data_IF_993150063609
#
_entry.id   IF_993150063609
#
_cell.length_a   1.000
_cell.length_b   1.000
_cell.length_c   1.000
_cell.angle_alpha   90.00
_cell.angle_beta   90.00
_cell.angle_gamma   90.00
#
_symmetry.space_group_name_H-M   'P 1'
#
loop_
_entity.id
_entity.type
_entity.pdbx_description
1 polymer ?
#
# COMPACT_ATOMS: atom_id res chain seq x y z
N UNK A 1 21.18 -15.81 11.84
CA UNK A 1 21.80 -16.41 10.04
C UNK A 1 20.64 -16.85 9.84
N UNK A 2 20.07 -18.15 10.12
CA UNK A 2 18.34 -18.45 9.35
C UNK A 2 17.46 -17.65 9.09
N UNK A 3 17.33 -17.09 9.50
CA UNK A 3 16.60 -15.55 9.09
C UNK A 3 17.31 -14.74 8.02
N UNK A 4 18.28 -14.79 8.06
CA UNK A 4 19.18 -13.88 6.91
C UNK A 4 19.22 -14.37 5.62
N UNK A 5 19.02 -16.02 5.66
CA UNK A 5 18.77 -16.74 4.97
C UNK A 5 17.39 -16.55 4.04
N UNK A 6 16.60 -16.45 4.86
CA UNK A 6 15.08 -16.23 4.46
C UNK A 6 14.93 -14.68 3.74
N UNK A 7 15.58 -13.46 3.85
CA UNK A 7 15.27 -12.53 3.31
C UNK A 7 16.25 -12.69 2.07
N UNK A 8 17.13 -13.27 1.91
CA UNK A 8 17.76 -13.92 0.67
C UNK A 8 17.51 -14.86 -0.46
N UNK A 9 16.54 -15.46 0.04
CA UNK A 9 15.56 -16.70 -0.39
C UNK A 9 14.14 -15.80 -0.79
N UNK A 10 13.84 -15.04 -0.30
CA UNK A 10 12.55 -13.97 -0.41
C UNK A 10 13.13 -13.20 -1.72
N UNK A 11 14.38 -12.58 -1.78
CA UNK A 11 14.97 -12.08 -2.58
C UNK A 11 14.93 -12.67 -3.92
N UNK A 12 15.79 -13.81 -3.56
CA UNK A 12 15.66 -14.49 -5.15
C UNK A 12 14.64 -15.21 -5.73
N UNK A 13 13.43 -15.70 -4.65
CA UNK A 13 12.10 -15.89 -4.87
C UNK A 13 11.61 -14.78 -5.77
N UNK A 14 11.51 -13.17 -5.20
CA UNK A 14 10.95 -12.31 -5.99
C UNK A 14 11.97 -12.16 -7.64
N UNK A 15 13.17 -12.87 -7.43
CA UNK A 15 14.01 -13.15 -9.01
C UNK A 15 13.19 -14.24 -9.32
N UNK A 16 12.90 -15.27 -8.94
CA UNK A 16 12.51 -16.58 -9.56
C UNK A 16 11.25 -16.32 -9.82
N UNK A 17 10.09 -16.12 -9.31
CA UNK A 17 8.88 -15.72 -10.27
C UNK A 17 8.67 -14.63 -11.46
N UNK A 18 10.08 -14.10 -11.33
CA UNK A 18 10.42 -13.34 -12.70
C UNK A 18 10.97 -14.18 -13.38
N UNK A 19 11.28 -15.61 -13.19
CA UNK A 19 11.73 -16.60 -13.98
C UNK A 19 10.58 -17.42 -14.51
N UNK A 20 9.47 -18.09 -14.26
CA UNK A 20 8.61 -18.37 -14.31
C UNK A 20 7.45 -17.78 -15.49
N UNK A 21 7.68 -16.84 -15.84
CA UNK A 21 7.40 -16.03 -17.05
C UNK A 21 8.55 -15.88 -17.88
N UNK A 22 9.45 -15.79 -18.30
CA UNK A 22 10.27 -15.43 -18.47
C UNK A 22 11.23 -16.62 -19.91
N UNK A 23 10.44 -17.90 -20.20
CA UNK A 23 10.58 -18.52 -21.38
C UNK A 23 9.91 -18.26 -22.57
N UNK A 24 9.14 -17.05 -22.62
CA UNK A 24 9.46 -16.48 -23.71
C UNK A 24 9.11 -15.13 -24.16
N UNK A 25 9.25 -14.40 -23.23
CA UNK A 25 10.07 -13.00 -23.37
C UNK A 25 11.25 -12.62 -23.71
N UNK A 26 11.09 -12.61 -24.82
CA UNK A 26 12.51 -12.16 -25.18
C UNK A 26 12.22 -10.69 -24.98
N UNK A 27 13.14 -10.11 -24.15
CA UNK A 27 13.15 -8.30 -23.99
C UNK A 27 13.13 -7.81 -25.68
N UNK A 28 13.03 -6.74 -25.68
CA UNK A 28 12.75 -6.13 -26.74
C UNK A 28 14.03 -5.68 -27.24
N UNK A 29 14.62 -5.39 -28.55
CA UNK A 29 16.05 -4.81 -28.58
C UNK A 29 16.06 -3.28 -28.17
N UNK A 30 16.83 -2.70 -27.15
CA UNK A 30 16.64 -1.30 -26.35
C UNK A 30 17.70 -0.75 -27.07
N UNK A 31 17.72 0.63 -27.45
CA UNK A 31 19.01 1.53 -27.45
C UNK A 31 19.90 1.88 -26.53
N UNK A 32 21.07 1.17 -26.53
CA UNK A 32 21.70 2.10 -25.10
C UNK A 32 21.17 3.17 -24.57
N UNK A 33 21.93 3.08 -23.22
CA UNK A 33 21.55 4.62 -22.25
C UNK A 33 22.34 5.91 -22.83
N UNK A 34 23.70 5.48 -23.60
CA UNK A 34 24.25 6.50 -24.21
C UNK A 34 23.09 6.99 -25.16
N UNK A 35 22.42 6.64 -25.98
CA UNK A 35 21.85 6.99 -27.02
C UNK A 35 20.72 8.20 -26.47
N UNK A 36 20.14 7.56 -25.29
CA UNK A 36 19.07 8.25 -24.64
C UNK A 36 19.75 9.50 -23.65
N UNK A 37 21.18 9.54 -23.22
CA UNK A 37 21.81 10.44 -22.69
C UNK A 37 22.36 11.84 -23.62
N UNK A 38 22.26 11.59 -24.86
CA UNK A 38 22.73 12.08 -25.72
C UNK A 38 21.75 12.91 -26.23
N UNK A 39 20.40 12.40 -26.31
CA UNK A 39 19.42 13.11 -26.62
C UNK A 39 19.07 14.15 -25.21
N UNK A 40 18.61 13.50 -24.09
CA UNK A 40 18.29 14.16 -22.64
C UNK A 40 19.40 15.44 -23.18
N UNK A 41 20.96 15.23 -22.79
CA UNK A 41 22.01 16.67 -23.41
C UNK A 41 21.65 17.43 -24.31
N UNK A 42 20.94 17.24 -25.47
CA UNK A 42 20.69 17.79 -27.05
C UNK A 42 19.39 18.74 -26.40
N UNK A 43 18.52 18.31 -25.72
CA UNK A 43 17.21 18.78 -25.20
C UNK A 43 17.14 20.10 -24.45
N UNK A 44 18.41 19.74 -23.37
CA UNK A 44 18.19 20.35 -22.14
C UNK A 44 19.84 20.26 -21.69
N UNK A 45 19.99 21.28 -22.63
CA UNK A 45 21.93 21.62 -22.47
C UNK A 45 22.28 22.19 -21.78
N UNK A 46 22.18 23.00 -20.53
CA UNK A 46 21.87 23.85 -19.21
C UNK A 46 21.77 22.67 -18.42
N UNK A 47 21.15 21.36 -18.34
CA UNK A 47 21.08 20.54 -17.11
C UNK A 47 22.26 19.51 -17.03
N UNK A 48 22.27 18.34 -16.14
CA UNK A 48 23.15 17.97 -15.31
C UNK A 48 22.68 16.77 -15.51
N UNK A 49 22.93 15.48 -15.59
CA UNK A 49 22.39 13.90 -15.76
C UNK A 49 23.23 13.72 -14.67
N UNK A 50 22.10 13.34 -13.19
CA UNK A 50 22.77 12.25 -12.24
C UNK A 50 22.83 11.00 -12.16
N UNK A 51 21.51 10.53 -12.62
CA UNK A 51 21.17 9.11 -12.89
C UNK A 51 20.27 9.25 -14.40
N UNK A 52 20.68 7.79 -14.80
CA UNK A 52 19.86 7.15 -15.77
C UNK A 52 19.64 5.53 -15.40
N UNK A 53 18.28 5.50 -15.06
CA UNK A 53 17.42 3.77 -14.90
C UNK A 53 16.52 3.46 -16.38
N UNK A 54 16.94 1.88 -16.48
CA UNK A 54 15.66 1.11 -17.25
C UNK A 54 14.86 0.90 -16.30
N UNK A 55 13.40 0.95 -16.44
CA UNK A 55 12.21 -0.13 -15.89
C UNK A 55 11.62 -0.61 -16.69
N UNK A 56 10.89 -1.94 -16.29
CA UNK A 56 9.84 -2.50 -17.26
C UNK A 56 8.32 -2.55 -16.15
N UNK A 57 7.94 -1.92 -17.07
CA UNK A 57 6.10 -1.84 -16.40
C UNK A 57 5.20 -1.69 -17.39
N UNK A 58 3.89 -2.22 -17.19
CA UNK A 58 2.81 -1.34 -18.00
C UNK A 58 3.04 -2.60 -19.17
N UNK A 59 2.16 -2.14 -20.43
CA UNK A 59 1.96 -2.79 -22.04
C UNK A 59 2.26 -1.24 -22.74
N UNK A 60 2.93 -2.05 -23.89
CA UNK A 60 3.08 -1.43 -25.42
C UNK A 60 3.01 -2.26 -26.77
N UNK A 61 1.85 -2.37 -27.03
CA UNK A 61 1.32 -3.24 -28.48
C UNK A 61 1.37 -4.77 -27.86
N UNK A 62 1.33 -5.00 -26.72
CA UNK A 62 1.02 -6.01 -26.13
C UNK A 62 2.24 -6.87 -25.40
N UNK A 63 3.49 -6.03 -25.49
CA UNK A 63 4.45 -6.38 -25.23
C UNK A 63 4.93 -5.13 -23.36
N UNK A 64 5.70 -5.86 -23.16
CA UNK A 64 6.25 -5.13 -21.59
C UNK A 64 6.61 -3.77 -22.14
N UNK A 65 6.35 -2.67 -21.35
CA UNK A 65 6.87 -1.77 -21.87
C UNK A 65 7.66 -1.22 -20.88
N UNK A 66 9.42 -1.27 -21.88
CA UNK A 66 10.00 -0.40 -21.24
C UNK A 66 10.50 0.73 -21.07
N UNK A 67 10.91 1.53 -19.96
CA UNK A 67 10.70 2.98 -19.74
C UNK A 67 12.14 3.22 -19.45
N UNK A 68 12.46 4.30 -19.59
CA UNK A 68 14.06 4.95 -19.48
C UNK A 68 13.74 6.04 -18.53
N UNK A 69 14.35 6.08 -17.41
CA UNK A 69 14.53 7.50 -16.57
C UNK A 69 15.40 8.17 -16.59
N UNK A 70 15.73 9.40 -17.60
CA UNK A 70 16.82 10.49 -17.29
C UNK A 70 16.40 11.58 -16.33
N UNK A 71 17.04 11.34 -14.90
CA UNK A 71 17.39 12.25 -13.86
C UNK A 71 18.63 13.70 -14.27
N UNK A 72 17.79 14.66 -14.45
CA UNK A 72 18.58 16.03 -14.57
C UNK A 72 18.69 16.90 -13.38
N UNK A 73 19.95 18.17 -13.26
CA UNK A 73 19.90 19.04 -12.10
C UNK A 73 20.38 20.04 -12.73
N UNK A 74 19.93 21.03 -12.00
CA UNK A 74 20.96 22.38 -12.54
C UNK A 74 20.88 22.95 -10.87
N UNK A 75 21.74 23.95 -10.64
CA UNK A 75 22.13 25.00 -10.00
C UNK A 75 21.93 26.34 -10.16
N UNK A 76 20.41 27.05 -9.46
CA UNK A 76 20.67 28.36 -10.00
C UNK A 76 21.91 28.84 -8.41
N UNK A 77 21.59 29.83 -8.44
CA UNK A 77 22.03 30.75 -7.52
C UNK A 77 21.21 30.39 -5.67
N UNK A 78 20.25 30.41 -5.94
CA UNK A 78 19.58 30.04 -4.21
C UNK A 78 19.11 28.73 -4.43
N UNK A 79 18.99 27.98 -5.39
CA UNK A 79 18.94 26.61 -5.26
C UNK A 79 18.88 25.73 -6.49
N UNK A 80 18.90 24.53 -5.56
CA UNK A 80 18.66 23.50 -6.87
C UNK A 80 17.69 23.19 -8.03
N UNK A 81 17.12 22.92 -8.73
CA UNK A 81 16.02 22.73 -9.73
C UNK A 81 16.83 20.69 -9.79
N UNK A 82 15.40 20.36 -10.35
CA UNK A 82 15.33 18.99 -10.06
C UNK A 82 14.13 18.60 -11.16
N UNK A 83 14.79 17.49 -12.28
CA UNK A 83 13.46 17.10 -13.59
C UNK A 83 14.39 15.67 -13.83
N UNK A 84 13.40 14.99 -13.67
CA UNK A 84 12.86 13.46 -14.60
C UNK A 84 12.38 13.69 -15.60
N UNK A 85 12.90 12.60 -16.74
CA UNK A 85 12.74 12.64 -18.13
C UNK A 85 11.79 10.85 -17.69
N UNK A 86 10.85 10.79 -18.51
CA UNK A 86 10.21 9.43 -18.57
C UNK A 86 10.07 9.39 -20.48
N UNK A 87 10.61 8.06 -20.94
CA UNK A 87 9.84 7.66 -21.96
C UNK A 87 10.05 5.95 -22.43
N UNK A 88 8.87 5.81 -23.36
CA UNK A 88 8.76 4.27 -23.65
C UNK A 88 9.88 3.78 -24.65
N UNK A 89 10.96 2.85 -24.53
CA UNK A 89 12.07 2.67 -25.39
C UNK A 89 11.47 1.53 -26.74
N UNK A 90 10.39 1.41 -26.24
CA UNK A 90 9.90 0.15 -27.48
C UNK A 90 9.78 0.63 -28.53
N UNK A 91 8.93 1.80 -28.67
CA UNK A 91 8.73 2.62 -30.34
C UNK A 91 10.50 3.26 -30.75
N UNK A 92 11.06 3.20 -29.78
CA UNK A 92 11.90 4.26 -30.69
C UNK A 92 13.50 3.64 -31.26
N UNK A 93 13.49 3.96 -32.66
CA UNK A 93 14.36 3.43 -33.36
C UNK A 93 15.87 4.47 -33.50
N UNK A 94 16.97 4.36 -33.54
CA UNK A 94 18.07 5.11 -33.92
C UNK A 94 17.83 6.19 -34.87
N UNK A 95 17.83 7.28 -34.08
CA UNK A 95 17.83 9.02 -34.78
C UNK A 95 16.66 9.50 -34.87
N UNK A 96 15.33 8.89 -34.31
CA UNK A 96 14.07 9.03 -33.63
C UNK A 96 14.22 9.97 -32.68
N UNK A 97 13.80 11.44 -32.89
CA UNK A 97 13.19 12.35 -31.46
C UNK A 97 12.77 11.60 -30.30
N UNK A 98 13.82 11.92 -29.24
CA UNK A 98 12.57 10.86 -27.49
C UNK A 98 11.73 11.76 -27.81
N UNK A 99 10.55 10.97 -27.32
CA UNK A 99 9.58 11.62 -27.06
C UNK A 99 9.11 11.48 -25.41
N UNK A 100 10.45 12.48 -24.80
CA UNK A 100 10.01 12.77 -23.53
C UNK A 100 8.79 13.36 -22.27
N UNK A 101 8.24 12.34 -21.34
CA UNK A 101 7.51 12.94 -20.45
C UNK A 101 8.35 13.86 -19.32
N UNK A 102 8.06 14.70 -19.14
CA UNK A 102 8.90 15.52 -18.10
C UNK A 102 7.88 15.87 -16.82
N UNK A 103 9.04 15.41 -15.57
CA UNK A 103 8.45 15.25 -14.46
C UNK A 103 9.26 16.70 -13.87
N UNK A 104 8.53 17.91 -13.56
CA UNK A 104 9.76 18.70 -12.66
C UNK A 104 9.42 18.38 -10.75
N UNK A 105 10.44 18.35 -10.59
CA UNK A 105 10.67 18.37 -8.92
C UNK A 105 10.78 19.39 -8.41
N UNK A 106 10.37 19.33 -6.93
CA UNK A 106 10.00 20.45 -5.68
C UNK A 106 12.07 21.40 -5.69
N UNK A 107 12.16 22.51 -6.11
CA UNK A 107 13.57 22.62 -6.45
C UNK A 107 13.70 22.74 -4.69
N UNK A 108 15.23 22.63 -4.01
CA UNK A 108 15.51 22.37 -2.85
C UNK A 108 16.77 23.77 -2.86
N UNK A 109 16.13 24.44 -1.94
CA UNK A 109 17.14 26.01 -1.31
C UNK A 109 18.76 25.66 -0.88
N UNK A 110 19.33 26.45 -1.35
CA UNK A 110 20.98 26.55 -0.84
C UNK A 110 21.09 27.67 -0.08
N UNK A 111 21.74 26.86 0.80
CA UNK A 111 22.49 28.44 1.80
C UNK A 111 23.62 28.82 1.25
N UNK A 112 23.36 29.94 1.42
CA UNK A 112 24.31 31.46 1.08
C UNK A 112 25.88 30.78 0.65
N UNK A 113 26.08 30.98 -0.76
CA UNK A 113 27.31 30.26 -1.06
C UNK A 113 27.80 29.24 -1.40
N UNK A 114 26.36 28.20 -0.94
CA UNK A 114 26.98 26.89 -1.46
C UNK A 114 26.96 26.31 -2.74
N UNK A 115 26.50 27.48 -3.91
CA UNK A 115 26.51 26.92 -4.58
C UNK A 115 27.53 26.55 -5.82
N UNK A 116 28.33 27.09 -5.61
CA UNK A 116 30.20 27.03 -5.96
C UNK A 116 30.36 25.65 -5.54
N UNK A 117 30.55 25.21 -4.53
CA UNK A 117 31.10 24.08 -3.70
C UNK A 117 30.42 23.19 -3.99
N UNK A 118 28.51 22.88 -4.67
CA UNK A 118 28.13 22.16 -5.20
C UNK A 118 28.75 22.10 -6.48
N UNK A 119 28.72 23.10 -7.14
CA UNK A 119 29.00 23.22 -8.72
C UNK A 119 30.38 22.22 -8.91
N UNK A 120 31.33 22.20 -7.72
CA UNK A 120 32.60 21.26 -7.90
C UNK A 120 32.48 20.28 -7.46
N UNK A 121 31.24 19.38 -6.91
CA UNK A 121 30.91 18.18 -6.90
C UNK A 121 30.91 17.34 -7.95
N UNK A 122 30.54 16.09 -7.94
CA UNK A 122 30.06 14.89 -8.91
C UNK A 122 28.88 14.89 -8.32
N UNK A 123 27.64 14.98 -9.86
CA UNK A 123 26.70 13.96 -9.30
C UNK A 123 26.56 13.08 -8.02
N UNK A 124 27.02 12.35 -8.14
CA UNK A 124 27.13 11.15 -6.71
C UNK A 124 27.29 11.42 -5.65
N UNK A 125 28.76 12.52 -5.21
CA UNK A 125 28.35 13.02 -4.02
C UNK A 125 27.17 14.59 -3.96
N UNK A 126 26.31 14.07 -4.16
CA UNK A 126 25.36 14.96 -4.10
C UNK A 126 24.12 14.05 -4.05
N UNK A 127 24.04 13.42 -4.66
CA UNK A 127 22.69 12.51 -4.60
C UNK A 127 22.97 11.45 -4.53
N UNK A 128 22.11 10.55 -3.68
CA UNK A 128 22.40 8.89 -3.51
C UNK A 128 22.05 8.11 -4.61
N UNK A 129 22.15 6.85 -4.72
CA UNK A 129 22.34 6.20 -5.92
C UNK A 129 20.53 5.47 -5.93
N UNK A 130 19.51 6.00 -4.90
CA UNK A 130 18.56 5.84 -5.29
C UNK A 130 17.53 6.00 -6.52
N UNK A 131 16.40 5.75 -6.67
CA UNK A 131 16.08 5.75 -7.95
C UNK A 131 14.95 7.25 -7.53
N UNK A 132 14.84 7.94 -6.97
CA UNK A 132 14.78 9.09 -6.52
C UNK A 132 15.52 10.40 -6.31
N UNK A 133 15.42 11.52 -6.30
CA UNK A 133 15.72 12.88 -5.68
C UNK A 133 16.05 12.63 -4.41
N UNK A 134 17.14 12.00 -3.91
CA UNK A 134 17.68 11.56 -2.38
C UNK A 134 19.55 12.50 -2.10
N UNK A 135 19.35 13.56 -1.28
CA UNK A 135 20.49 14.44 -0.80
C UNK A 135 21.17 13.00 -0.48
N UNK A 136 22.69 13.49 -0.37
CA UNK A 136 23.51 12.26 0.13
C UNK A 136 23.71 13.42 1.61
N UNK A 137 24.18 12.46 2.34
CA UNK A 137 24.49 13.43 3.96
C UNK A 137 25.31 14.03 3.50
N UNK A 138 26.59 14.58 2.68
CA UNK A 138 27.80 15.44 2.75
C UNK A 138 26.98 16.35 2.30
N UNK A 139 25.60 16.75 1.62
CA UNK A 139 25.26 17.92 1.35
C UNK A 139 24.53 18.63 1.98
N UNK A 140 23.48 17.85 2.75
CA UNK A 140 22.32 18.49 3.45
C UNK A 140 22.64 19.83 4.67
N UNK A 141 23.72 19.91 4.97
CA UNK A 141 24.26 21.29 5.62
C UNK A 141 24.23 22.42 4.67
N UNK A 142 24.57 22.01 3.27
CA UNK A 142 24.25 22.96 2.04
C UNK A 142 22.98 23.49 1.96
N UNK A 143 21.96 22.44 2.40
CA UNK A 143 20.59 22.80 2.24
C UNK A 143 19.41 23.08 2.79
N UNK A 144 18.14 23.79 2.28
CA UNK A 144 17.06 23.69 2.87
C UNK A 144 17.45 24.75 4.52
N UNK A 145 18.17 25.71 4.42
CA UNK A 145 18.60 26.75 5.66
C UNK A 145 16.94 27.52 6.30
N UNK A 146 16.52 27.41 5.13
CA UNK A 146 14.78 28.05 5.57
C UNK A 146 14.00 27.52 6.72
N UNK A 147 14.25 25.82 6.58
CA UNK A 147 13.17 25.07 6.33
C UNK A 147 13.46 23.92 8.48
N UNK A 148 14.53 24.28 8.80
CA UNK A 148 15.40 24.47 10.32
C UNK A 148 15.91 24.96 11.31
N UNK A 149 16.07 24.82 12.45
CA UNK A 149 16.59 25.73 13.31
C UNK A 149 18.28 25.78 13.21
N UNK A 150 19.01 26.79 14.05
CA UNK A 150 20.41 26.61 14.11
C UNK A 150 20.77 25.24 14.99
N UNK A 151 19.96 24.70 15.55
CA UNK A 151 20.39 23.91 16.59
C UNK A 151 19.61 22.48 15.89
N UNK A 152 19.28 22.35 14.47
CA UNK A 152 18.35 21.18 13.79
C UNK A 152 19.64 21.05 12.95
N UNK A 153 19.75 19.89 12.66
CA UNK A 153 20.34 19.01 10.86
C UNK A 153 20.04 18.23 10.58
N UNK A 154 19.82 18.66 9.10
CA UNK A 154 19.33 17.84 8.06
C UNK A 154 19.76 16.12 7.96
N UNK A 155 19.37 15.17 8.64
CA UNK A 155 19.98 13.88 8.14
C UNK A 155 19.28 13.19 7.30
N UNK A 156 18.66 13.51 6.41
CA UNK A 156 18.03 12.77 5.53
C UNK A 156 16.99 13.98 4.82
N UNK A 157 17.36 13.84 3.35
CA UNK A 157 16.46 14.68 2.13
C UNK A 157 15.96 14.19 1.23
N UNK A 158 14.66 14.40 0.59
CA UNK A 158 14.39 13.73 -0.27
C UNK A 158 13.07 14.61 -1.21
N UNK A 159 13.42 15.01 -2.48
CA UNK A 159 12.57 15.46 -3.36
C UNK A 159 11.42 15.05 -3.96
N UNK A 160 10.24 15.89 -4.33
CA UNK A 160 9.36 14.93 -5.19
C UNK A 160 8.65 16.38 -5.84
N UNK A 161 7.74 15.93 -6.75
CA UNK A 161 6.89 16.91 -7.36
C UNK A 161 5.75 17.76 -6.81
N UNK A 162 5.74 17.23 -5.28
CA UNK A 162 4.33 17.77 -5.15
C UNK A 162 4.91 18.18 -3.36
N UNK A 163 5.70 17.25 -2.72
CA UNK A 163 6.42 17.39 -1.45
C UNK A 163 8.29 17.03 -1.27
N UNK A 164 8.53 17.80 0.01
CA UNK A 164 9.94 17.63 0.45
C UNK A 164 9.80 16.44 1.71
N UNK A 165 10.35 15.77 1.92
CA UNK A 165 10.31 14.85 2.97
C UNK A 165 11.79 15.09 3.38
N UNK A 166 11.97 15.27 5.05
CA UNK A 166 13.37 15.58 5.34
C UNK A 166 12.84 15.36 6.67
N UNK A 167 14.22 14.76 7.36
CA UNK A 167 14.00 14.40 9.04
C UNK A 167 15.18 15.26 9.32
N UNK A 168 14.71 15.88 10.37
CA UNK A 168 15.88 17.12 11.06
C UNK A 168 16.41 16.28 12.66
N UNK A 169 17.74 16.33 13.03
CA UNK A 169 18.14 15.95 14.23
C UNK A 169 18.53 17.10 15.00
N UNK A 170 18.22 17.54 16.28
CA UNK A 170 18.87 18.17 16.91
C UNK A 170 19.55 17.97 18.49
N UNK A 171 20.15 18.75 18.77
CA UNK A 171 21.81 18.69 19.88
C UNK A 171 21.57 17.95 21.00
N UNK A 172 20.03 17.38 21.23
CA UNK A 172 19.87 16.10 22.49
C UNK A 172 19.44 14.75 21.64
N UNK A 173 19.48 14.80 20.23
CA UNK A 173 19.71 13.38 19.56
C UNK A 173 17.66 13.13 19.51
N UNK A 174 16.81 14.04 19.30
CA UNK A 174 15.62 13.92 19.33
C UNK A 174 15.78 14.21 17.45
N UNK A 175 14.33 13.36 16.59
CA UNK A 175 14.47 13.44 15.63
C UNK A 175 12.63 13.66 15.12
N UNK A 176 12.72 14.55 14.22
CA UNK A 176 11.51 15.17 13.65
C UNK A 176 11.51 14.65 11.89
N UNK A 177 9.83 13.89 11.92
CA UNK A 177 9.68 14.01 10.51
C UNK A 177 9.17 15.30 10.09
N UNK A 178 9.41 15.44 9.01
CA UNK A 178 8.97 16.71 8.12
C UNK A 178 8.35 16.56 6.73
N UNK A 179 7.60 16.72 6.45
CA UNK A 179 6.73 17.21 4.79
C UNK A 179 6.44 18.29 5.05
N UNK A 180 6.85 18.88 3.51
CA UNK A 180 6.82 20.26 3.07
C UNK A 180 6.45 20.30 1.85
N UNK A 181 5.25 21.23 1.43
CA UNK A 181 4.60 21.28 0.50
C UNK A 181 5.02 22.37 -0.16
N UNK A 182 5.30 22.65 -1.62
CA UNK A 182 5.79 23.58 -2.66
C UNK A 182 4.50 24.54 -3.21
N UNK A 183 4.11 25.92 -2.73
CA UNK A 183 2.78 26.25 -3.57
C UNK A 183 3.52 26.99 -5.39
N UNK A 184 4.20 26.68 -5.52
CA UNK A 184 5.15 27.19 -6.19
C UNK A 184 5.89 28.86 -6.43
N UNK A 185 6.03 29.02 -4.74
CA UNK A 185 6.72 30.28 -4.24
C UNK A 185 7.74 30.12 -3.37
N UNK A 186 7.16 29.01 -2.45
CA UNK A 186 7.51 29.12 -0.66
C UNK A 186 6.99 27.31 -0.39
N UNK A 187 7.64 26.69 0.19
CA UNK A 187 7.38 25.95 1.31
C UNK A 187 6.48 26.04 2.14
N UNK A 188 5.01 25.35 2.81
CA UNK A 188 4.73 25.14 4.03
C UNK A 188 4.86 23.93 4.56
N UNK A 189 5.25 23.91 5.39
CA UNK A 189 5.38 22.40 6.23
C UNK A 189 4.16 22.01 6.77
N UNK A 190 3.69 20.99 5.96
CA UNK A 190 2.83 20.18 6.66
C UNK A 190 2.20 18.84 7.88
N UNK A 191 3.85 18.74 7.50
CA UNK A 191 3.92 17.75 8.47
C UNK A 191 4.86 17.66 9.92
N UNK A 192 5.41 17.84 10.58
CA UNK A 192 6.09 17.97 11.76
C UNK A 192 5.98 17.30 12.92
N UNK A 193 6.48 15.71 12.82
CA UNK A 193 6.17 14.85 13.80
C UNK A 193 7.08 14.75 14.59
N UNK A 194 7.47 14.56 15.86
CA UNK A 194 8.67 13.92 16.82
C UNK A 194 8.50 12.75 16.86
N UNK A 195 10.34 12.40 17.17
CA UNK A 195 10.35 10.95 17.30
C UNK A 195 11.46 11.13 18.20
N UNK A 196 11.32 9.84 18.78
CA UNK A 196 12.58 9.71 20.00
C UNK A 196 13.37 8.89 19.41
N UNK A 197 13.51 8.60 18.24
CA UNK A 197 13.92 7.27 17.76
C UNK A 197 14.65 8.03 16.38
N UNK A 198 15.98 7.20 15.83
CA UNK A 198 16.11 7.68 14.24
C UNK A 198 15.05 7.33 13.21
N UNK A 199 14.65 8.42 12.73
CA UNK A 199 13.69 7.77 11.52
C UNK A 199 14.58 8.56 10.03
N UNK A 200 13.94 7.44 9.51
CA UNK A 200 14.06 7.27 8.07
C UNK A 200 13.61 6.56 7.02
N UNK A 201 13.30 7.38 6.14
CA UNK A 201 12.54 7.14 4.97
C UNK A 201 12.90 5.99 3.77
N UNK A 202 12.53 4.91 3.26
CA UNK A 202 13.08 4.18 2.44
C UNK A 202 12.29 4.80 0.74
N UNK A 203 13.50 5.46 0.39
CA UNK A 203 13.10 5.97 -1.08
C UNK A 203 12.73 4.21 -2.59
N UNK A 204 13.18 3.55 -1.76
CA UNK A 204 12.81 2.62 -3.06
C UNK A 204 11.40 2.08 -3.13
N UNK A 205 10.62 2.73 -2.04
CA UNK A 205 9.06 2.28 -1.83
C UNK A 205 8.32 3.22 -1.40
N UNK A 206 9.06 4.71 -1.75
CA UNK A 206 8.40 5.93 -1.52
C UNK A 206 7.73 6.73 -2.75
N UNK A 207 7.01 7.26 -2.70
CA UNK A 207 6.40 7.73 -4.36
C UNK A 207 6.26 9.47 -4.01
N UNK A 208 5.28 9.63 -4.89
CA UNK A 208 4.92 11.60 -4.67
C UNK A 208 3.68 11.20 -3.77
N UNK A 209 3.23 10.40 -3.31
CA UNK A 209 1.71 10.54 -2.57
C UNK A 209 2.57 9.32 -1.65
N UNK A 210 3.13 8.68 -1.55
CA UNK A 210 3.24 7.37 -0.76
C UNK A 210 4.85 7.46 -0.10
N UNK A 211 4.99 7.03 1.20
CA UNK A 211 6.20 6.98 2.24
C UNK A 211 6.33 6.36 3.09
N UNK A 212 6.94 5.36 2.63
CA UNK A 212 7.46 3.78 3.55
C UNK A 212 8.76 4.89 4.37
N UNK A 213 8.40 4.88 5.72
CA UNK A 213 9.28 4.96 7.12
C UNK A 213 9.77 4.10 8.19
N UNK A 214 10.84 3.90 8.64
CA UNK A 214 11.80 3.42 9.38
C UNK A 214 11.66 4.26 10.78
N UNK A 215 11.14 3.47 11.79
CA UNK A 215 11.67 4.25 12.92
C UNK A 215 12.74 3.40 13.81
N UNK A 216 13.43 3.71 14.07
CA UNK A 216 14.89 2.81 15.12
C UNK A 216 14.25 2.82 16.54
N UNK A 217 13.08 1.64 16.78
CA UNK A 217 12.96 1.75 17.66
C UNK A 217 12.71 0.27 18.52
N UNK A 218 12.19 -0.15 19.73
CA UNK A 218 12.84 -1.53 19.99
C UNK A 218 11.20 -1.67 20.58
N UNK A 219 10.81 -2.67 19.84
CA UNK A 219 10.44 -3.10 18.82
C UNK A 219 11.14 -1.83 17.87
N UNK A 220 11.33 -2.60 16.46
CA UNK A 220 11.55 -1.12 15.05
C UNK A 220 10.40 -1.46 14.51
N UNK A 221 9.83 -0.56 13.96
CA UNK A 221 8.80 0.15 13.68
C UNK A 221 8.93 0.48 11.93
N UNK A 222 8.26 -0.05 10.96
CA UNK A 222 7.95 0.41 9.40
C UNK A 222 6.86 0.66 9.69
N UNK A 223 6.48 1.94 9.07
CA UNK A 223 5.03 2.07 8.50
C UNK A 223 5.28 2.69 6.92
N UNK A 224 3.76 2.15 6.13
CA UNK A 224 3.46 3.02 4.83
C UNK A 224 2.87 4.04 5.44
N UNK A 225 3.08 5.30 4.88
CA UNK A 225 2.56 6.75 5.13
C UNK A 225 1.70 6.83 3.33
N UNK A 226 0.14 7.19 3.54
CA UNK A 226 -0.28 7.67 2.30
C UNK A 226 -0.75 8.97 2.37
N UNK A 227 -0.40 9.78 1.40
CA UNK A 227 -1.36 10.84 1.45
C UNK A 227 -2.91 11.17 0.33
N UNK A 228 -4.03 11.25 1.71
CA UNK A 228 -5.02 10.65 1.34
C UNK A 228 -5.73 11.72 0.29
N UNK A 229 -6.80 11.45 -0.22
CA UNK A 229 -7.47 12.13 -1.23
C UNK A 229 -8.23 14.09 -0.36
N UNK A 230 -8.38 14.09 1.00
CA UNK A 230 -8.61 15.01 1.97
C UNK A 230 -7.21 15.62 2.28
N UNK A 231 -6.54 15.49 2.05
CA UNK A 231 -5.29 16.41 1.80
C UNK A 231 -4.47 15.77 3.28
N UNK A 232 -4.37 15.03 3.67
CA UNK A 232 -3.83 14.59 4.98
C UNK A 232 -2.62 13.36 4.94
N UNK A 233 -1.80 13.08 5.64
CA UNK A 233 -0.62 12.15 5.47
C UNK A 233 -1.06 11.41 6.76
N UNK A 234 -1.65 10.24 6.12
CA UNK A 234 -1.82 8.89 7.18
C UNK A 234 -0.98 7.95 7.12
N UNK A 235 -0.69 7.07 8.18
CA UNK A 235 -0.42 5.75 8.36
C UNK A 235 -1.26 4.64 7.82
N UNK A 236 -1.01 3.65 6.86
CA UNK A 236 -2.33 2.79 6.44
C UNK A 236 -1.27 1.45 6.75
N UNK A 237 -0.16 1.58 6.84
CA UNK A 237 0.73 -0.02 7.67
C UNK A 237 1.39 -0.24 8.68
N UNK A 238 1.06 -1.04 9.40
CA UNK A 238 1.95 -0.84 10.47
C UNK A 238 2.54 -2.16 10.25
N UNK A 239 4.35 -2.11 10.52
CA UNK A 239 4.92 -3.35 10.93
C UNK A 239 5.86 -3.30 11.75
N UNK A 240 6.20 -4.41 12.88
CA UNK A 240 7.28 -4.47 14.11
C UNK A 240 8.06 -5.83 13.84
N UNK A 241 7.73 -6.50 12.82
CA UNK A 241 8.36 -8.20 12.43
C UNK A 241 7.46 -8.84 13.41
N UNK A 242 6.75 -8.16 14.94
CA UNK A 242 5.92 -9.01 15.69
C UNK A 242 4.20 -8.84 14.78
N UNK A 243 4.17 -8.58 14.03
CA UNK A 243 2.88 -8.55 13.16
C UNK A 243 3.47 -7.25 12.20
N UNK A 244 2.16 -7.46 11.07
CA UNK A 244 1.95 -6.64 10.00
C UNK A 244 0.34 -6.41 9.99
N UNK A 245 0.18 -5.09 9.74
CA UNK A 245 -1.48 -4.96 9.28
C UNK A 245 -1.49 -3.52 8.45
N UNK A 246 -2.26 -4.00 7.82
CA UNK A 246 -2.91 -3.09 6.99
C UNK A 246 -4.44 -2.34 7.25
N UNK A 247 -4.74 -1.28 7.48
CA UNK A 247 -5.40 -0.10 7.89
C UNK A 247 -6.68 0.57 7.23
N UNK A 248 -7.80 0.11 7.04
CA UNK A 248 -9.11 0.30 6.32
C UNK A 248 -10.00 1.27 7.68
N UNK A 249 -10.73 1.90 6.74
CA UNK A 249 -11.44 2.60 8.02
C UNK A 249 -12.55 2.19 8.94
N UNK A 250 -12.82 0.70 8.65
CA UNK A 250 -13.96 -0.52 9.61
C UNK A 250 -13.08 -1.37 9.49
N UNK A 251 -11.72 -1.75 9.40
CA UNK A 251 -11.42 -3.31 9.42
C UNK A 251 -10.01 -2.71 9.41
N UNK A 252 -8.92 -3.73 9.87
CA UNK A 252 -7.70 -4.11 9.54
C UNK A 252 -7.74 -5.45 9.24
N UNK A 253 -6.64 -5.47 7.87
CA UNK A 253 -5.67 -7.22 7.96
C UNK A 253 -4.74 -7.65 8.46
N UNK A 254 -4.56 -8.52 8.69
CA UNK A 254 -3.65 -9.15 9.76
C UNK A 254 -1.99 -10.03 8.88
N UNK A 255 -1.42 -9.65 7.93
CA UNK A 255 -1.09 -10.25 6.70
C UNK A 255 -0.18 -9.23 5.86
N UNK A 256 1.21 -10.03 5.25
CA UNK A 256 1.75 -9.70 4.09
C UNK A 256 0.89 -9.91 2.98
N UNK A 257 0.49 -11.10 3.17
CA UNK A 257 -0.26 -11.90 1.70
C UNK A 257 -1.74 -12.66 2.54
N UNK A 258 -2.97 -12.17 2.04
CA UNK A 258 -3.88 -12.48 2.54
C UNK A 258 -4.38 -14.32 1.82
N UNK A 259 -4.51 -15.25 2.89
CA UNK A 259 -5.88 -15.63 2.24
C UNK A 259 -6.88 -15.24 1.44
N UNK A 260 -6.75 -15.60 0.05
CA UNK A 260 -8.03 -15.08 -0.71
C UNK A 260 -9.63 -15.50 -0.68
N UNK A 261 -9.58 -16.98 0.14
CA UNK A 261 -10.21 -17.72 0.03
C UNK A 261 -11.30 -17.35 1.35
N UNK A 262 -10.38 -16.89 2.44
CA UNK A 262 -11.15 -16.98 3.90
C UNK A 262 -11.29 -15.80 4.28
N UNK A 263 -11.77 -15.29 5.84
CA UNK A 263 -11.55 -13.69 6.49
C UNK A 263 -10.46 -13.95 7.62
N UNK A 264 -10.10 -15.09 8.01
CA UNK A 264 -9.84 -15.01 9.09
C UNK A 264 -8.45 -13.87 9.89
N UNK A 265 -7.96 -13.61 8.85
CA UNK A 265 -6.96 -12.36 9.12
C UNK A 265 -7.35 -11.00 9.04
N UNK A 266 -8.97 -11.23 8.65
CA UNK A 266 -9.23 -10.24 8.80
C UNK A 266 -10.00 -9.82 10.09
N UNK A 267 -9.86 -8.29 10.79
CA UNK A 267 -10.46 -8.30 12.33
C UNK A 267 -11.02 -6.42 12.16
N UNK A 268 -12.67 -7.06 12.22
CA UNK A 268 -13.24 -6.13 11.74
C UNK A 268 -14.21 -4.70 13.29
N UNK A 269 -14.11 -4.01 12.42
CA UNK A 269 -13.94 -2.56 13.17
C UNK A 269 -12.93 -1.29 13.31
N UNK A 270 -13.37 -0.36 14.22
CA UNK A 270 -12.71 0.54 13.98
C UNK A 270 -11.11 1.23 14.55
N UNK A 271 -10.18 1.18 14.00
CA UNK A 271 -8.84 1.01 14.91
C UNK A 271 -8.60 2.78 15.40
N UNK A 272 -8.50 2.72 16.81
CA UNK A 272 -8.85 3.96 17.25
C UNK A 272 -7.33 4.70 17.77
N UNK A 273 -6.50 4.42 17.04
CA UNK A 273 -4.88 4.78 16.90
C UNK A 273 -5.07 5.72 16.71
N UNK A 274 -3.99 7.05 16.51
CA UNK A 274 -3.77 8.22 15.74
C UNK A 274 -3.61 7.51 14.70
N UNK A 275 -3.58 7.91 13.19
CA UNK A 275 -2.59 7.44 12.40
C UNK A 275 -2.24 8.67 11.38
N UNK A 276 -2.87 9.90 11.65
CA UNK A 276 -2.70 11.01 10.85
C UNK A 276 -0.74 11.45 11.51
N UNK A 277 -0.04 11.48 10.84
CA UNK A 277 1.61 12.30 10.81
C UNK A 277 1.81 13.06 11.56
N UNK A 278 0.49 13.90 12.09
CA UNK A 278 0.75 15.09 13.19
C UNK A 278 0.12 14.77 14.10
N UNK A 279 -0.51 13.65 14.83
CA UNK A 279 -1.11 13.48 15.93
C UNK A 279 -0.11 11.78 16.61
N UNK A 280 0.84 11.21 15.93
CA UNK A 280 0.92 10.64 16.01
C UNK A 280 2.04 10.14 17.09
N UNK A 281 2.46 9.31 17.85
CA UNK A 281 3.61 9.07 18.70
C UNK A 281 3.74 7.43 18.32
N UNK A 282 5.05 7.87 17.99
CA UNK A 282 5.77 6.61 17.65
C UNK A 282 6.11 5.67 18.82
N UNK A 283 6.23 6.59 19.80
CA UNK A 283 6.76 5.60 20.83
C UNK A 283 5.61 4.73 21.38
N UNK A 284 4.81 5.42 21.41
CA UNK A 284 2.90 4.73 22.04
C UNK A 284 2.80 3.45 20.96
N UNK A 285 2.96 3.09 19.92
CA UNK A 285 2.27 2.30 19.21
C UNK A 285 2.48 0.86 19.66
N UNK A 286 1.62 -0.02 19.57
CA UNK A 286 1.41 -1.56 19.60
C UNK A 286 2.97 -2.09 19.44
N UNK A 287 3.29 -3.01 20.15
CA UNK A 287 4.44 -3.91 20.27
C UNK A 287 3.91 -5.11 19.90
N UNK A 288 2.89 -5.98 20.07
CA UNK A 288 2.11 -6.83 19.93
C UNK A 288 0.82 -6.78 18.72
N UNK A 289 0.55 -7.76 18.23
CA UNK A 289 -0.80 -7.71 17.35
C UNK A 289 -2.53 -7.96 18.66
N UNK A 290 -2.01 -8.17 19.74
CA UNK A 290 -2.46 -8.25 21.04
C UNK A 290 -3.22 -7.01 21.35
N UNK A 291 -2.22 -5.93 21.12
CA UNK A 291 -2.18 -4.36 21.61
C UNK A 291 -3.04 -3.71 20.57
N UNK A 292 -2.89 -4.16 19.36
CA UNK A 292 -3.70 -3.69 18.01
C UNK A 292 -4.58 -4.05 17.99
N UNK A 293 -5.31 -5.17 18.59
CA UNK A 293 -6.75 -5.69 18.97
C UNK A 293 -7.19 -4.68 19.84
N UNK A 294 -6.72 -4.81 20.92
CA UNK A 294 -7.07 -3.85 22.14
C UNK A 294 -7.64 -2.45 21.77
N UNK A 295 -6.83 -1.53 20.61
CA UNK A 295 -6.95 -0.72 20.48
C UNK A 295 -8.14 -0.77 19.44
N UNK A 296 -9.09 -1.74 18.99
CA UNK A 296 -10.16 -1.38 17.70
C UNK A 296 -11.27 -1.47 18.63
N UNK A 297 -12.33 -0.23 17.85
CA UNK A 297 -13.61 0.25 18.33
C UNK A 297 -14.21 -1.04 17.91
N UNK A 298 -14.71 -2.07 18.38
CA UNK A 298 -15.79 -3.27 17.83
C UNK A 298 -17.81 -2.00 17.77
N UNK A 299 -17.68 -1.40 18.01
CA UNK A 299 -19.08 -0.78 18.57
C UNK A 299 -20.11 -1.09 17.46
N UNK A 300 -21.01 -1.92 17.41
CA UNK A 300 -21.82 -2.33 16.43
C UNK A 300 -21.51 -3.45 15.53
N UNK A 301 -20.17 -3.84 15.92
CA UNK A 301 -19.76 -5.08 14.86
C UNK A 301 -20.15 -6.41 15.69
N UNK A 302 -20.42 -7.27 14.36
CA UNK A 302 -21.10 -8.94 14.32
C UNK A 302 -20.53 -9.77 13.76
N UNK A 303 -20.09 -10.58 13.53
CA UNK A 303 -20.31 -12.02 12.47
C UNK A 303 -21.27 -13.19 12.94
N UNK A 304 -21.55 -13.99 11.67
CA UNK A 304 -22.25 -15.46 12.01
C UNK A 304 -21.80 -16.45 13.01
N UNK A 305 -22.18 -16.43 13.73
CA UNK A 305 -21.41 -17.33 14.97
C UNK A 305 -21.21 -19.37 14.91
N UNK A 306 -22.27 -19.55 13.58
CA UNK A 306 -22.35 -20.91 12.84
C UNK A 306 -22.76 -20.82 11.62
N UNK A 307 -22.27 -22.29 11.34
CA UNK A 307 -22.77 -22.31 9.91
C UNK A 307 -24.18 -22.45 9.53
N UNK A 308 -24.84 -22.33 8.55
CA UNK A 308 -26.24 -22.26 7.80
C UNK A 308 -27.35 -21.42 8.88
N UNK A 309 -26.85 -19.99 9.46
CA UNK A 309 -26.82 -19.06 9.85
C UNK A 309 -28.04 -18.33 9.42
N UNK A 310 -29.59 -18.50 9.35
CA UNK A 310 -30.18 -17.95 8.76
C UNK A 310 -30.97 -16.34 8.90
N UNK A 311 -30.68 -15.93 7.41
CA UNK A 311 -31.03 -14.22 7.09
C UNK A 311 -31.82 -14.06 6.87
N UNK A 312 -32.71 -12.61 6.92
CA UNK A 312 -34.01 -12.91 7.26
C UNK A 312 -34.25 -11.60 6.79
N UNK A 313 -35.37 -11.25 5.49
CA UNK A 313 -35.83 -10.25 4.88
C UNK A 313 -36.33 -9.42 6.03
N UNK A 314 -37.37 -9.69 7.23
CA UNK A 314 -37.74 -9.25 8.52
C UNK A 314 -38.07 -10.23 9.47
N UNK A 315 -38.15 -9.81 10.79
CA UNK A 315 -38.05 -10.81 11.88
C UNK A 315 -39.62 -11.89 11.40
N UNK A 316 -39.29 -12.58 11.89
CA UNK A 316 -39.71 -14.37 11.72
C UNK A 316 -40.49 -14.20 9.89
N UNK A 317 -39.90 -13.50 9.10
CA UNK A 317 -39.88 -12.97 7.63
C UNK A 317 -39.51 -14.32 6.82
N UNK A 318 -39.65 -14.15 5.45
CA UNK A 318 -38.92 -14.99 4.48
C UNK A 318 -37.17 -15.70 4.65
N UNK A 319 -36.78 -16.45 4.54
CA UNK A 319 -35.50 -16.69 4.62
C UNK A 319 -34.57 -15.90 3.60
N UNK A 320 -33.77 -14.77 2.88
CA UNK A 320 -33.25 -14.86 2.51
C UNK A 320 -32.29 -15.85 2.20
N UNK A 321 -30.81 -16.44 2.83
CA UNK A 321 -30.27 -17.20 2.54
C UNK A 321 -29.79 -18.11 3.66
N UNK A 322 -28.80 -18.93 3.76
CA UNK A 322 -27.55 -19.28 4.66
C UNK A 322 -26.70 -19.26 4.63
N UNK A 323 -25.98 -18.31 5.83
CA UNK A 323 -24.45 -18.25 5.82
C UNK A 323 -23.45 -19.10 6.50
N UNK A 324 -22.46 -18.96 6.00
CA UNK A 324 -21.15 -20.11 6.65
C UNK A 324 -20.72 -19.13 7.96
N UNK A 325 -20.17 -19.44 8.71
CA UNK A 325 -19.75 -18.77 10.12
C UNK A 325 -18.49 -17.70 9.74
N UNK A 326 -18.45 -16.51 10.72
CA UNK A 326 -17.53 -15.41 10.48
C UNK A 326 -18.16 -14.21 9.16
N UNK A 327 -19.32 -14.42 8.50
CA UNK A 327 -19.62 -13.59 7.74
C UNK A 327 -19.97 -12.30 8.64
N UNK A 328 -19.27 -10.78 8.20
CA UNK A 328 -19.27 -9.61 9.17
C UNK A 328 -19.96 -8.91 8.38
N UNK A 329 -20.91 -8.43 9.78
CA UNK A 329 -21.78 -7.27 9.53
C UNK A 329 -21.51 -6.08 10.40
N UNK A 330 -22.50 -4.83 10.45
CA UNK A 330 -22.92 -3.95 11.66
C UNK A 330 -24.08 -4.22 11.79
N UNK A 331 -24.47 -4.03 13.10
CA UNK A 331 -25.87 -4.18 14.17
C UNK A 331 -26.38 -2.38 13.67
N UNK A 332 -27.53 -2.21 13.12
CA UNK A 332 -28.12 -1.38 12.67
C UNK A 332 -29.40 -0.47 14.06
N UNK A 333 -30.37 -2.26 13.74
CA UNK A 333 -31.24 -1.62 15.04
C UNK A 333 -31.20 -3.02 16.05
N UNK A 334 -32.15 -2.95 16.96
CA UNK A 334 -32.48 -4.14 17.98
C UNK A 334 -34.59 -3.96 18.23
N UNK A 335 -34.77 -5.32 17.82
CA UNK A 335 -36.15 -5.93 17.99
C UNK A 335 -36.32 -6.84 18.70
N UNK A 336 -36.42 -6.76 20.09
CA UNK A 336 -36.38 -8.30 20.90
C UNK A 336 -34.71 -9.07 20.35
N UNK A 337 -35.38 -10.55 20.08
CA UNK A 337 -34.12 -11.24 19.81
C UNK A 337 -33.45 -11.23 18.57
N UNK A 338 -33.85 -10.13 17.57
CA UNK A 338 -33.50 -9.83 16.40
C UNK A 338 -32.57 -8.82 16.13
N UNK A 339 -31.89 -8.58 15.55
CA UNK A 339 -30.91 -7.64 14.41
C UNK A 339 -31.61 -7.63 13.71
N UNK A 340 -31.27 -5.97 12.76
CA UNK A 340 -31.33 -5.59 11.91
C UNK A 340 -29.90 -5.32 11.53
N UNK A 341 -29.45 -6.07 10.49
CA UNK A 341 -27.92 -5.94 10.06
C UNK A 341 -27.75 -5.14 8.70
N UNK A 342 -26.29 -5.20 8.77
CA UNK A 342 -25.77 -4.30 7.48
C UNK A 342 -24.54 -5.11 6.77
N UNK A 343 -24.82 -6.06 5.77
CA UNK A 343 -23.55 -6.87 5.42
C UNK A 343 -23.19 -6.14 4.45
N UNK A 344 -21.83 -5.29 4.07
CA UNK A 344 -21.03 -4.54 3.35
C UNK A 344 -21.46 -3.28 3.14
N UNK A 345 -20.84 -2.43 2.76
CA UNK A 345 -21.80 -1.01 2.58
C UNK A 345 -23.10 -0.52 2.42
N UNK A 346 -23.41 0.52 3.02
CA UNK A 346 -25.26 0.78 2.53
C UNK A 346 -25.59 1.31 1.54
N UNK A 347 -24.50 0.98 0.35
CA UNK A 347 -24.73 1.16 -1.15
C UNK A 347 -25.02 -0.03 -1.53
N UNK A 348 -24.19 -0.58 -1.55
CA UNK A 348 -23.73 -2.21 -2.91
C UNK A 348 -24.03 -3.34 -1.46
N UNK A 349 -24.25 -3.19 -0.19
CA UNK A 349 -24.34 -4.43 0.74
C UNK A 349 -25.83 -5.11 0.97
N UNK A 350 -26.23 -5.64 2.02
CA UNK A 350 -27.27 -6.56 2.21
C UNK A 350 -27.71 -5.90 3.52
N UNK A 351 -29.02 -5.71 3.95
CA UNK A 351 -29.67 -5.18 4.55
C UNK A 351 -30.26 -6.06 5.38
N UNK A 352 -30.42 -6.77 6.28
CA UNK A 352 -31.46 -8.45 6.73
C UNK A 352 -31.64 -8.59 7.95
N UNK A 353 -32.49 -9.03 8.62
CA UNK A 353 -32.74 -9.51 9.95
C UNK A 353 -31.92 -10.45 10.46
N UNK A 354 -31.08 -10.96 11.71
CA UNK A 354 -30.64 -12.31 12.47
C UNK A 354 -31.36 -12.41 13.76
N UNK A 355 -30.96 -13.24 14.08
CA UNK A 355 -31.52 -13.37 15.37
C UNK A 355 -30.30 -13.39 16.06
N UNK A 356 -30.66 -12.81 17.58
CA UNK A 356 -29.16 -12.43 18.03
C UNK A 356 -28.23 -13.50 18.89
N UNK A 357 -28.81 -14.59 18.52
CA UNK A 357 -28.36 -16.01 19.36
C UNK A 357 -27.52 -16.72 18.57
N UNK A 358 -28.08 -16.27 17.07
CA UNK A 358 -26.77 -16.86 16.09
C UNK A 358 -25.94 -16.16 15.61
N UNK A 359 -25.32 -14.99 16.56
CA UNK A 359 -24.28 -13.95 16.22
C UNK A 359 -23.20 -13.75 17.28
N UNK A 360 -21.88 -13.45 16.60
CA UNK A 360 -20.83 -13.00 17.94
C UNK A 360 -20.88 -11.24 17.36
N UNK A 361 -20.67 -10.82 19.24
CA UNK A 361 -20.55 -9.24 19.63
C UNK A 361 -19.26 -8.80 19.24
N UNK A 362 -19.26 -7.55 18.62
CA UNK A 362 -17.98 -6.95 19.51
C UNK A 362 -16.22 -7.72 19.50
N UNK A 363 -15.89 -7.80 20.43
CA UNK A 363 -14.48 -8.63 20.43
C UNK A 363 -14.98 -9.90 20.38
N UNK A 364 -15.87 -10.35 20.54
CA UNK A 364 -16.30 -11.69 20.59
C UNK A 364 -16.53 -12.32 19.11
N UNK A 365 -16.36 -12.01 18.07
CA UNK A 365 -15.99 -11.82 16.91
C UNK A 365 -14.63 -12.70 16.33
N UNK A 366 -13.44 -11.77 17.18
CA UNK A 366 -12.03 -12.15 16.98
C UNK A 366 -12.55 -13.98 17.80
N UNK A 367 -13.14 -14.53 18.16
CA UNK A 367 -12.84 -15.98 18.56
C UNK A 367 -13.45 -16.94 17.42
N UNK A 368 -14.23 -16.09 16.25
CA UNK A 368 -15.35 -16.92 15.93
C UNK A 368 -14.34 -17.39 14.44
N UNK A 369 -13.74 -19.00 13.57
CA UNK A 369 -13.12 -19.67 12.92
C UNK A 369 -14.05 -19.29 11.44
N UNK A 370 -13.36 -18.66 10.25
CA UNK A 370 -14.33 -18.69 8.94
C UNK A 370 -14.56 -20.03 8.31
N UNK A 371 -15.68 -20.30 7.77
CA UNK A 371 -15.94 -21.65 7.33
C UNK A 371 -15.95 -21.53 5.33
N UNK A 372 -15.91 -20.27 5.45
CA UNK A 372 -16.19 -19.76 3.45
C UNK A 372 -15.66 -21.44 2.98
N UNK A 373 -16.20 -21.70 2.13
CA UNK A 373 -15.40 -23.14 1.26
C UNK A 373 -14.54 -21.91 0.04
N UNK A 374 -13.60 -23.07 -0.23
CA UNK A 374 -13.02 -23.02 -1.09
C UNK A 374 -12.87 -22.93 -2.16
N UNK A 375 -12.33 -21.97 -3.48
CA UNK A 375 -12.66 -22.00 -5.22
C UNK A 375 -11.94 -22.18 -5.81
N UNK A 376 -11.65 -22.44 -6.91
CA UNK A 376 -11.13 -22.31 -7.65
C UNK A 376 -11.52 -21.11 -8.85
N UNK A 377 -10.07 -20.14 -9.40
CA UNK A 377 -10.59 -19.04 -10.34
C UNK A 377 -11.32 -19.57 -11.73
N UNK A 378 -12.49 -19.51 -11.89
CA UNK A 378 -12.95 -20.08 -12.85
C UNK A 378 -13.61 -18.47 -13.81
N UNK A 379 -12.84 -18.47 -14.71
CA UNK A 379 -13.92 -17.59 -15.78
C UNK A 379 -14.88 -17.33 -15.86
N UNK A 380 -15.62 -18.71 -15.48
CA UNK A 380 -17.11 -18.49 -15.34
C UNK A 380 -17.98 -17.65 -14.10
N UNK A 381 -16.83 -17.71 -13.23
CA UNK A 381 -17.49 -16.82 -11.98
C UNK A 381 -17.26 -15.46 -12.51
N UNK A 382 -16.20 -15.46 -12.89
CA UNK A 382 -15.65 -13.37 -12.99
C UNK A 382 -17.01 -13.14 -14.38
N UNK A 383 -17.55 -13.87 -15.11
CA UNK A 383 -18.53 -13.25 -15.83
C UNK A 383 -20.25 -13.34 -15.11
N UNK A 384 -19.89 -14.46 -14.17
CA UNK A 384 -21.61 -14.73 -13.88
C UNK A 384 -21.70 -14.28 -12.36
N UNK A 385 -20.77 -13.38 -11.65
CA UNK A 385 -20.70 -12.87 -10.06
C UNK A 385 -21.42 -10.89 -10.10
N UNK A 386 -22.36 -11.21 -9.88
CA UNK A 386 -22.90 -9.87 -9.75
C UNK A 386 -23.24 -8.89 -8.59
N UNK A 387 -22.62 -8.14 -8.26
CA UNK A 387 -22.73 -7.29 -6.44
C UNK A 387 -23.48 -6.12 -7.18
N UNK A 388 -24.51 -6.01 -6.70
CA UNK A 388 -25.38 -4.78 -6.31
C UNK A 388 -25.26 -4.29 -7.45
N UNK A 389 -25.48 -4.99 -9.09
CA UNK A 389 -25.52 -4.72 -10.39
C UNK A 389 -24.11 -4.15 -11.22
N UNK A 390 -23.32 -3.91 -10.50
CA UNK A 390 -22.05 -3.96 -10.80
C UNK A 390 -20.94 -5.07 -11.21
N UNK A 391 -20.48 -5.20 -12.21
CA UNK A 391 -19.74 -6.23 -13.37
C UNK A 391 -18.26 -5.47 -12.37
N UNK A 392 -17.70 -6.50 -11.33
CA UNK A 392 -16.52 -6.01 -10.80
C UNK A 392 -15.56 -7.26 -11.53
N UNK A 393 -14.58 -6.81 -11.67
CA UNK A 393 -13.42 -8.06 -12.46
C UNK A 393 -12.64 -8.69 -11.26
N UNK A 394 -12.97 -10.23 -10.80
CA UNK A 394 -12.97 -10.88 -9.81
C UNK A 394 -11.57 -11.19 -10.45
N UNK A 395 -10.33 -10.21 -10.63
CA UNK A 395 -9.22 -10.43 -10.43
C UNK A 395 -7.94 -11.17 -9.60
N UNK A 396 -7.25 -12.13 -9.63
CA UNK A 396 -6.11 -12.32 -8.98
C UNK A 396 -5.66 -11.55 -7.75
N UNK A 397 -5.85 -11.70 -6.47
CA UNK A 397 -5.64 -10.56 -5.62
C UNK A 397 -6.49 -9.58 -4.86
N UNK A 398 -7.64 -10.18 -5.52
CA UNK A 398 -8.82 -9.68 -4.83
C UNK A 398 -9.27 -10.72 -3.87
N UNK A 399 -10.02 -9.96 -2.27
CA UNK A 399 -10.42 -10.96 -1.44
C UNK A 399 -12.38 -11.04 -1.95
N UNK A 400 -12.72 -12.11 -2.07
CA UNK A 400 -13.80 -12.43 -2.47
C UNK A 400 -14.21 -14.01 -1.99
N UNK A 401 -15.65 -14.18 -1.43
CA UNK A 401 -16.00 -15.32 -1.12
C UNK A 401 -17.39 -15.38 -1.18
N UNK A 402 -17.35 -16.81 -1.15
CA UNK A 402 -18.82 -17.34 -0.80
C UNK A 402 -19.27 -17.46 0.31
N UNK A 403 -20.23 -16.47 1.13
CA UNK A 403 -20.46 -16.29 2.31
C UNK A 403 -21.94 -17.40 2.19
N UNK A 404 -22.17 -17.42 1.83
CA UNK A 404 -23.69 -18.46 1.78
C UNK A 404 -24.78 -18.88 1.21
N UNK A 405 -25.58 -19.59 1.40
CA UNK A 405 -26.78 -20.36 0.12
C UNK A 405 -27.62 -19.48 0.09
N UNK A 406 -28.21 -18.97 -1.00
CA UNK A 406 -29.34 -18.36 -1.00
C UNK A 406 -30.66 -18.97 -0.82
N UNK A 407 -31.82 -18.58 -0.90
CA UNK A 407 -33.13 -20.35 -0.70
C UNK A 407 -33.38 -20.58 -2.01
N UNK A 408 -32.87 -20.40 -3.29
CA UNK A 408 -33.23 -21.05 -4.87
C UNK A 408 -31.82 -21.66 -4.99
N UNK A 409 -30.82 -21.89 -4.27
CA UNK A 409 -29.38 -22.28 -4.69
C UNK A 409 -28.32 -21.80 -4.83
N UNK A 410 -28.66 -20.41 -5.29
CA UNK A 410 -27.66 -19.69 -5.52
C UNK A 410 -26.83 -18.83 -4.45
N UNK A 411 -25.60 -18.50 -4.81
CA UNK A 411 -24.75 -18.21 -3.87
C UNK A 411 -24.80 -16.45 -3.41
N UNK A 412 -24.66 -16.24 -2.12
CA UNK A 412 -24.48 -15.20 -2.03
C UNK A 412 -23.24 -15.02 -1.46
N UNK A 413 -22.20 -13.85 -2.35
CA UNK A 413 -21.13 -13.39 -2.51
C UNK A 413 -20.64 -11.98 -1.86
N UNK A 414 -19.59 -12.20 -1.09
CA UNK A 414 -18.83 -10.97 -0.63
C UNK A 414 -17.32 -10.30 -0.98
N UNK A 415 -17.19 -9.59 -1.21
CA UNK A 415 -16.09 -8.53 -1.98
C UNK A 415 -15.28 -8.10 -1.74
N UNK A 416 -14.09 -7.82 -0.99
CA UNK A 416 -13.80 -6.95 0.39
C UNK A 416 -12.77 -6.19 -0.87
N UNK A 417 -12.63 -5.23 -1.09
CA UNK A 417 -11.49 -4.03 -1.54
C UNK A 417 -11.15 -3.40 -1.09
N UNK A 418 -10.10 -2.57 -1.25
CA UNK A 418 -9.21 -1.82 -0.64
C UNK A 418 -10.19 -0.52 -0.03
N UNK A 419 -10.62 -0.21 -0.19
CA UNK A 419 -12.06 0.59 -0.04
C UNK A 419 -13.00 0.63 0.36
N UNK A 420 -13.52 -0.55 -0.38
CA UNK A 420 -15.58 -0.77 -0.11
C UNK A 420 -15.77 -2.29 -0.06
N UNK A 421 -17.01 -2.64 1.01
CA UNK A 421 -17.07 -4.18 0.48
C UNK A 421 -18.50 -4.62 0.55
N UNK A 422 -18.40 -5.03 -1.00
CA UNK A 422 -19.96 -5.40 -1.68
C UNK A 422 -20.77 -6.40 -1.05
N UNK A 423 -21.67 -6.91 -1.46
CA UNK A 423 -22.24 -8.02 -1.31
C UNK A 423 -22.99 -8.55 -2.64
N UNK A 424 -23.26 -9.51 -3.22
CA UNK A 424 -23.66 -10.08 -4.34
C UNK A 424 -24.17 -11.21 -4.28
N UNK A 425 -24.64 -11.72 -5.82
CA UNK A 425 -25.32 -13.39 -5.96
C UNK A 425 -24.57 -13.75 -7.21
N UNK A 426 -24.28 -15.01 -7.12
CA UNK A 426 -23.70 -15.74 -8.42
C UNK A 426 -24.72 -17.52 -8.33
N UNK A 427 -24.59 -17.57 -9.81
CA UNK A 427 -25.39 -18.75 -10.16
C UNK A 427 -24.62 -20.03 -9.64
N UNK A 428 -25.29 -21.07 -8.91
CA UNK A 428 -24.58 -22.28 -8.97
C UNK A 428 -23.58 -22.52 -9.45
N UNK A 429 -24.15 -22.56 -11.00
CA UNK A 429 -23.37 -23.33 -11.75
C UNK A 429 -21.96 -22.44 -12.64
N UNK A 430 -21.85 -21.14 -11.28
CA UNK A 430 -20.74 -20.42 -12.09
C UNK A 430 -19.54 -21.18 -11.58
N UNK A 431 -19.50 -22.03 -10.19
CA UNK A 431 -18.61 -22.96 -9.79
C UNK A 431 -18.78 -23.91 -10.20
N UNK A 432 -17.45 -24.90 -10.14
CA UNK A 432 -17.58 -26.09 -10.40
C UNK A 432 -16.35 -27.59 -9.34
N UNK A 433 -15.60 -26.73 -8.76
CA UNK A 433 -15.04 -27.52 -7.80
C UNK A 433 -14.70 -26.21 -6.59
N UNK A 434 -15.77 -26.96 -5.53
CA UNK A 434 -15.75 -26.48 -4.18
C UNK A 434 -15.37 -27.24 -3.22
N UNK A 435 -14.56 -26.41 -2.81
CA UNK A 435 -13.33 -27.44 -1.32
C UNK A 435 -13.98 -27.26 -0.02
N UNK A 436 -13.60 -27.85 1.12
CA UNK A 436 -13.52 -27.53 2.54
C UNK A 436 -13.08 -26.04 2.69
N UNK A 437 -13.71 -25.50 3.88
CA UNK A 437 -12.37 -24.58 4.31
C UNK A 437 -11.22 -24.78 4.27
N UNK A 438 -10.25 -23.26 4.23
CA UNK A 438 -8.75 -23.57 3.96
C UNK A 438 -8.38 -23.11 5.84
N UNK A 439 -7.68 -23.80 6.41
CA UNK A 439 -7.32 -24.32 7.69
C UNK A 439 -5.78 -23.73 7.20
N UNK A 440 -5.82 -22.52 8.30
CA UNK A 440 -4.33 -22.09 8.39
C UNK A 440 -3.22 -23.03 8.53
N UNK A 441 -3.41 -24.06 9.16
CA UNK A 441 -2.97 -25.45 9.82
C UNK A 441 -2.45 -26.21 9.02
N UNK A 442 -2.62 -25.99 7.47
CA UNK A 442 -1.88 -27.24 6.31
C UNK A 442 -0.81 -27.04 5.56
N UNK A 443 -0.06 -25.91 6.09
CA UNK A 443 0.92 -25.66 5.52
C UNK A 443 1.81 -26.78 6.03
N UNK A 444 1.34 -27.83 5.83
CA UNK A 444 2.67 -29.01 6.27
C UNK A 444 3.55 -28.90 5.24
N UNK A 445 4.65 -28.97 5.55
CA UNK A 445 5.65 -28.78 5.08
C UNK A 445 6.03 -30.07 4.38
N UNK A 446 5.65 -29.68 3.47
CA UNK A 446 6.00 -30.58 1.80
C UNK A 446 7.47 -30.40 1.61
N UNK A 447 8.54 -31.27 2.46
CA UNK A 447 9.96 -31.56 2.05
C UNK A 447 10.13 -31.39 0.19
N UNK A 448 9.98 -30.42 -0.11
CA UNK A 448 10.79 -30.21 -1.56
C UNK A 448 12.11 -30.94 -1.57
N UNK A 449 12.35 -31.87 -1.53
CA UNK A 449 13.40 -32.46 -2.03
C UNK A 449 13.18 -32.09 -3.50
N UNK A 450 14.18 -30.92 -3.58
CA UNK A 450 14.90 -30.65 -5.12
C UNK A 450 16.52 -29.84 -4.51
#
# INVERSE_FOLDING_TARGET
MRKMLACFLALLMCCTGLTAFAESLTLPEVLPKSYFLEAAQQDYPDWQVWKVTYSGYGRYENEIAIHIFVNLYRFTNDCIELMELDAITNPIQEGDDVPWSVTTLIPVELAPGAADTLRAMDGKDIFTISSRAVFSDTVTDLLMPSQHTADETVVQLMSSPQFLYYVTKDSAEQYMLRIAKWDGSEYTTVVSTPSPAKLSFNPAFSSDNTLELDANLSPYLEVDCKFDADGVWRIHTLNNDAYFVTVYDNYIIKTYWSNEQNNDDYHYGRLTLPLTLNEVDFAAFPRTFAEVLSSMDYTGVACTAHDNTPLYAAPDGDVLAYCYTRVPMVVISESGDWREVQLGSDVDGLRCWVRAADLAFGADTENVVCTFPTHEEVDRAQEAVSFSGKALPLAKGCAWWMIGTMADGDYLMMFADNEEIFVGTAPASAFSEIGEAEDDDDWDDEDDDW
#
